data_IF_536344421127
#
_entry.id   IF_536344421127
#
_cell.length_a   1.000
_cell.length_b   1.000
_cell.length_c   1.000
_cell.angle_alpha   90.00
_cell.angle_beta   90.00
_cell.angle_gamma   90.00
#
_symmetry.space_group_name_H-M   'P 1'
#
loop_
_entity.id
_entity.type
_entity.pdbx_description
1 polymer ?
#
# COMPACT_ATOMS: atom_id res chain seq x y z
N UNK A 1 -0.42 32.63 -33.44
CA UNK A 1 1.04 32.78 -32.51
C UNK A 1 0.85 33.82 -31.74
N UNK A 2 0.08 34.11 -30.94
CA UNK A 2 -0.19 34.84 -29.48
C UNK A 2 0.03 33.98 -28.61
N UNK A 3 -0.65 32.63 -28.73
CA UNK A 3 -1.46 32.07 -27.72
C UNK A 3 -0.75 30.95 -27.35
N UNK A 4 0.66 30.29 -27.76
CA UNK A 4 1.50 29.76 -27.80
C UNK A 4 2.89 29.78 -26.60
N UNK A 5 3.13 31.05 -26.18
CA UNK A 5 3.68 32.50 -25.29
C UNK A 5 2.97 31.84 -23.73
N UNK A 6 1.58 31.88 -23.95
CA UNK A 6 1.03 32.04 -22.34
C UNK A 6 0.94 30.69 -21.82
N UNK A 7 1.02 29.53 -22.56
CA UNK A 7 1.37 27.93 -21.64
C UNK A 7 2.42 27.72 -21.50
N UNK A 8 3.51 28.07 -21.69
CA UNK A 8 5.19 27.99 -21.61
C UNK A 8 5.26 29.20 -20.12
N UNK A 9 4.32 30.23 -19.72
CA UNK A 9 4.89 31.19 -18.81
C UNK A 9 4.25 30.36 -17.42
N UNK A 10 3.27 29.34 -17.57
CA UNK A 10 2.88 28.84 -16.31
C UNK A 10 3.45 27.42 -16.10
N UNK A 11 4.40 26.70 -17.29
CA UNK A 11 5.04 25.90 -17.07
C UNK A 11 6.13 26.14 -16.49
N UNK A 12 6.92 27.42 -16.44
CA UNK A 12 8.11 27.92 -15.84
C UNK A 12 8.01 28.47 -14.12
N UNK A 13 7.40 28.67 -14.23
CA UNK A 13 6.66 29.21 -12.82
C UNK A 13 6.72 28.36 -11.33
N UNK A 14 6.43 26.71 -11.78
CA UNK A 14 6.84 25.51 -11.36
C UNK A 14 8.49 25.02 -11.01
N UNK A 15 9.30 25.39 -12.13
CA UNK A 15 10.30 24.86 -12.10
C UNK A 15 11.31 25.27 -11.28
N UNK A 16 11.13 26.13 -10.11
CA UNK A 16 12.13 26.73 -8.89
C UNK A 16 11.96 26.55 -7.99
N UNK A 17 11.44 25.49 -7.12
CA UNK A 17 10.96 24.81 -6.13
C UNK A 17 11.92 23.49 -6.10
N UNK A 18 13.14 23.59 -5.88
CA UNK A 18 13.92 22.61 -5.38
C UNK A 18 13.22 21.22 -5.30
N UNK A 19 13.49 20.51 -5.99
CA UNK A 19 13.41 18.63 -5.78
C UNK A 19 13.09 18.14 -4.94
N UNK A 20 11.54 18.59 -4.03
CA UNK A 20 10.86 17.48 -3.71
C UNK A 20 9.82 17.08 -4.79
N UNK A 21 9.23 16.21 -4.23
CA UNK A 21 8.88 15.10 -5.92
C UNK A 21 7.44 14.43 -4.66
N UNK A 22 6.05 15.05 -5.58
CA UNK A 22 5.21 14.69 -5.60
C UNK A 22 4.58 13.77 -6.40
N UNK A 23 3.92 12.65 -4.99
CA UNK A 23 3.83 11.09 -5.74
C UNK A 23 1.76 11.32 -5.91
N UNK A 24 1.57 10.81 -6.86
CA UNK A 24 0.54 10.48 -7.54
C UNK A 24 -0.30 9.90 -7.16
N UNK A 25 -1.07 9.68 -6.23
CA UNK A 25 -1.72 8.40 -5.27
C UNK A 25 -2.95 8.22 -5.83
N UNK A 26 -3.94 6.76 -6.03
CA UNK A 26 -5.01 6.71 -6.61
C UNK A 26 -5.47 6.74 -5.03
N UNK A 27 -6.12 7.45 -4.33
CA UNK A 27 -7.02 7.49 -3.05
C UNK A 27 -8.62 6.79 -3.06
N UNK A 28 -8.68 6.13 -1.94
CA UNK A 28 -10.14 5.81 -2.15
C UNK A 28 -10.48 4.70 -3.07
N UNK A 29 -9.15 3.83 -2.86
CA UNK A 29 -9.46 2.93 -5.07
C UNK A 29 -10.03 1.82 -4.54
N UNK A 30 -10.17 1.56 -3.78
CA UNK A 30 -11.26 0.12 -3.53
C UNK A 30 -12.61 0.23 -3.42
N UNK A 31 -13.13 1.83 -3.51
CA UNK A 31 -14.68 2.14 -3.34
C UNK A 31 -14.60 3.14 -4.64
N UNK A 32 -16.03 2.50 -5.24
CA UNK A 32 -16.79 3.24 -6.36
C UNK A 32 -17.39 3.96 -5.91
N UNK A 33 -18.16 5.22 -6.34
CA UNK A 33 -18.71 6.37 -5.48
C UNK A 33 -18.70 7.26 -7.04
N UNK A 34 -20.04 7.86 -7.20
CA UNK A 34 -20.67 8.93 -8.04
C UNK A 34 -20.68 10.06 -7.53
N UNK A 35 -20.34 10.67 -6.29
CA UNK A 35 -20.60 11.57 -5.40
C UNK A 35 -19.33 11.75 -4.35
N UNK A 36 -18.97 12.94 -3.96
CA UNK A 36 -18.21 13.41 -3.17
C UNK A 36 -18.50 14.58 -2.52
N UNK A 37 -18.17 14.71 -0.81
CA UNK A 37 -18.38 16.52 -0.74
C UNK A 37 -16.73 16.66 -0.50
N UNK A 38 -16.13 17.86 -0.24
CA UNK A 38 -14.69 18.46 0.45
C UNK A 38 -14.94 19.28 1.09
N UNK A 39 -13.78 19.13 2.33
CA UNK A 39 -14.14 20.60 3.54
C UNK A 39 -12.61 21.13 3.01
N UNK A 40 -12.29 22.22 3.07
CA UNK A 40 -11.17 22.76 3.29
C UNK A 40 -11.12 23.20 5.02
N UNK A 41 -9.94 22.10 5.66
CA UNK A 41 -10.35 22.35 7.02
C UNK A 41 -9.39 23.18 7.60
N UNK A 42 -8.28 23.59 6.75
CA UNK A 42 -7.19 24.46 6.94
C UNK A 42 -6.61 24.61 5.63
N UNK A 43 -6.08 25.85 5.52
CA UNK A 43 -5.74 27.06 4.58
C UNK A 43 -6.85 26.84 3.33
N UNK A 44 -5.95 27.24 2.22
CA UNK A 44 -6.30 27.75 0.95
C UNK A 44 -6.53 27.20 -0.41
N UNK A 45 -7.04 26.89 -1.03
CA UNK A 45 -7.10 26.30 -2.63
C UNK A 45 -7.38 26.67 -3.53
N UNK A 46 -7.34 26.55 -4.63
CA UNK A 46 -7.76 26.81 -5.96
C UNK A 46 -8.20 25.69 -6.98
N UNK A 47 -9.49 26.27 -7.34
CA UNK A 47 -10.14 25.08 -8.36
C UNK A 47 -9.88 25.83 -9.76
N UNK A 48 -9.30 24.80 -10.65
CA UNK A 48 -8.82 24.91 -11.95
C UNK A 48 -9.33 23.88 -12.49
N UNK A 49 -9.83 23.94 -13.91
CA UNK A 49 -10.21 22.74 -15.03
C UNK A 49 -8.82 23.23 -15.95
N UNK A 50 -9.09 22.09 -17.18
CA UNK A 50 -8.01 22.28 -17.93
C UNK A 50 -8.00 23.80 -18.95
N UNK A 51 -9.08 24.26 -18.63
CA UNK A 51 -9.32 25.44 -19.45
C UNK A 51 -8.70 26.77 -18.29
N UNK A 52 -8.70 26.42 -17.24
CA UNK A 52 -8.22 27.73 -16.56
C UNK A 52 -8.62 27.48 -14.85
N UNK A 53 -8.55 28.57 -14.12
CA UNK A 53 -8.66 29.50 -12.96
C UNK A 53 -10.64 29.15 -12.86
N UNK A 54 -11.23 28.20 -12.07
CA UNK A 54 -12.46 28.56 -11.98
C UNK A 54 -12.86 29.12 -10.50
N UNK A 55 -12.40 29.62 -9.51
CA UNK A 55 -12.85 29.88 -8.11
C UNK A 55 -11.53 29.64 -6.89
N UNK A 56 -11.67 30.47 -6.08
CA UNK A 56 -10.88 30.35 -4.60
C UNK A 56 -11.92 28.85 -3.52
N UNK A 57 -11.06 28.44 -2.80
CA UNK A 57 -11.76 27.31 -2.09
C UNK A 57 -11.20 27.44 -1.01
N UNK A 58 -11.89 28.48 0.06
CA UNK A 58 -11.21 29.10 1.27
C UNK A 58 -11.43 27.70 2.38
N UNK A 59 -10.62 28.13 3.73
CA UNK A 59 -10.96 27.86 4.97
C UNK A 59 -12.52 27.50 5.49
N UNK A 60 -12.67 26.64 5.66
CA UNK A 60 -14.31 26.48 6.21
C UNK A 60 -15.82 26.20 5.09
N UNK A 61 -15.00 26.41 3.86
CA UNK A 61 -16.05 26.35 2.69
C UNK A 61 -15.81 24.71 2.20
N UNK A 62 -17.28 24.87 1.90
CA UNK A 62 -17.22 22.53 0.65
C UNK A 62 -17.57 22.52 0.00
N UNK A 63 -17.08 21.82 -1.04
CA UNK A 63 -17.00 21.41 -2.67
C UNK A 63 -18.12 20.28 -2.27
N UNK A 64 -18.86 20.44 -3.11
CA UNK A 64 -19.63 18.96 -3.39
C UNK A 64 -19.50 18.97 -5.05
N UNK A 65 -19.16 17.41 -5.36
CA UNK A 65 -18.74 16.92 -6.53
C UNK A 65 -19.71 16.03 -7.07
N UNK A 66 -20.43 15.91 -8.44
CA UNK A 66 -21.27 14.72 -8.43
C UNK A 66 -21.62 14.65 -9.90
N UNK A 67 -21.43 13.17 -10.29
CA UNK A 67 -21.70 12.65 -11.75
C UNK A 67 -22.66 13.07 -12.31
N UNK A 68 -23.35 13.69 -13.39
CA UNK A 68 -24.45 13.98 -14.02
C UNK A 68 -24.69 12.59 -15.20
N UNK A 69 -25.87 12.65 -15.57
CA UNK A 69 -26.64 11.47 -16.88
C UNK A 69 -25.06 11.57 -17.74
N UNK A 70 -24.59 12.48 -18.04
CA UNK A 70 -23.60 12.83 -19.49
C UNK A 70 -22.64 12.35 -18.74
N UNK A 71 -21.84 11.64 -17.77
CA UNK A 71 -20.56 11.40 -17.02
C UNK A 71 -19.52 12.85 -16.82
N UNK A 72 -19.99 14.12 -16.93
CA UNK A 72 -19.41 15.13 -16.37
C UNK A 72 -19.47 15.49 -14.80
N UNK A 73 -18.13 15.86 -14.13
CA UNK A 73 -18.29 16.33 -12.51
C UNK A 73 -19.59 17.37 -12.57
N UNK A 74 -20.77 17.36 -11.63
CA UNK A 74 -21.33 18.63 -11.69
C UNK A 74 -20.58 19.31 -10.40
N UNK A 75 -20.17 20.32 -10.44
CA UNK A 75 -19.50 21.16 -9.22
C UNK A 75 -20.08 22.09 -8.68
N UNK A 76 -20.29 21.90 -6.96
CA UNK A 76 -21.17 23.34 -6.09
C UNK A 76 -20.08 23.49 -5.18
N UNK A 77 -20.30 24.74 -5.23
CA UNK A 77 -19.44 25.16 -3.60
C UNK A 77 -20.18 26.36 -2.85
N UNK A 78 -20.06 25.61 -1.69
CA UNK A 78 -21.25 26.23 -0.78
C UNK A 78 -22.79 26.45 -1.33
N UNK A 79 -22.95 25.16 -2.26
CA UNK A 79 -24.27 24.80 -2.59
C UNK A 79 -24.58 25.63 -4.10
N UNK A 80 -23.27 26.80 -4.26
CA UNK A 80 -23.68 27.53 -5.59
C UNK A 80 -23.16 26.42 -6.92
N UNK A 81 -23.89 26.48 -8.06
CA UNK A 81 -23.22 25.73 -9.12
C UNK A 81 -21.79 26.64 -9.97
N UNK A 82 -20.86 25.68 -10.12
CA UNK A 82 -19.99 26.12 -10.65
C UNK A 82 -19.66 25.73 -11.94
N UNK A 83 -20.45 24.25 -12.23
CA UNK A 83 -19.82 24.34 -13.81
C UNK A 83 -20.05 22.60 -13.70
N UNK A 84 -19.87 22.27 -14.96
CA UNK A 84 -19.48 20.94 -15.66
C UNK A 84 -18.36 20.68 -15.97
N UNK A 85 -17.53 19.69 -15.78
CA UNK A 85 -16.06 19.41 -16.11
C UNK A 85 -15.99 18.09 -16.12
N UNK A 86 -15.03 17.83 -17.03
CA UNK A 86 -14.54 16.40 -16.88
C UNK A 86 -13.41 16.09 -16.48
N UNK A 87 -12.70 16.77 -15.98
CA UNK A 87 -11.50 16.94 -15.13
C UNK A 87 -11.28 18.21 -14.22
N UNK A 88 -11.31 18.01 -13.01
CA UNK A 88 -11.02 19.50 -12.23
C UNK A 88 -9.44 19.22 -11.15
N UNK A 89 -9.12 20.17 -11.02
CA UNK A 89 -7.62 20.26 -10.12
C UNK A 89 -7.78 21.25 -8.70
N UNK A 90 -7.69 20.40 -7.72
CA UNK A 90 -8.07 21.70 -6.54
C UNK A 90 -6.12 21.73 -5.68
N UNK A 91 -5.99 23.04 -5.93
CA UNK A 91 -4.70 23.13 -5.91
C UNK A 91 -4.24 24.44 -4.46
N UNK A 92 -3.16 23.32 -4.16
CA UNK A 92 -3.37 23.82 -2.45
C UNK A 92 -2.36 25.13 -2.41
N UNK A 93 -2.52 26.10 -1.18
CA UNK A 93 -1.90 27.41 -1.68
C UNK A 93 -0.37 27.55 -0.67
N UNK A 94 -0.22 26.64 0.16
CA UNK A 94 0.59 26.28 1.33
C UNK A 94 0.79 24.81 1.59
N UNK A 95 1.83 24.12 1.66
CA UNK A 95 2.32 23.15 1.80
C UNK A 95 1.91 22.09 3.15
N UNK A 96 0.72 23.21 3.57
CA UNK A 96 0.29 22.27 4.98
C UNK A 96 -1.17 22.87 5.06
N UNK A 97 -1.54 22.92 4.21
CA UNK A 97 -2.72 22.50 3.87
C UNK A 97 -3.66 21.47 3.13
N UNK A 98 -4.92 21.30 4.19
CA UNK A 98 -5.58 19.87 4.42
C UNK A 98 -7.24 19.90 3.95
N UNK A 99 -7.39 19.29 3.68
CA UNK A 99 -8.99 18.66 3.19
C UNK A 99 -9.66 17.49 3.63
N UNK A 100 -10.88 17.32 4.02
CA UNK A 100 -11.16 16.45 4.38
C UNK A 100 -12.36 16.12 2.99
N UNK A 101 -12.67 15.07 2.88
CA UNK A 101 -12.96 13.83 1.52
C UNK A 101 -13.93 13.39 2.40
N UNK A 102 -15.16 13.07 2.03
CA UNK A 102 -16.02 11.84 1.93
C UNK A 102 -16.64 11.95 0.71
N UNK A 103 -16.30 10.40 -0.19
CA UNK A 103 -16.78 9.68 -0.51
C UNK A 103 -18.42 9.14 -0.08
N UNK A 104 -19.24 9.78 -1.35
CA UNK A 104 -20.77 9.22 -1.43
C UNK A 104 -21.24 8.07 -2.33
N UNK A 105 -21.36 7.28 -1.43
CA UNK A 105 -21.83 5.68 -2.57
C UNK A 105 -23.01 4.74 -1.59
N UNK A 106 -23.19 3.58 -2.17
CA UNK A 106 -23.92 2.23 -1.92
C UNK A 106 -23.59 2.22 -0.44
N UNK A 107 -22.49 2.16 -0.14
CA UNK A 107 -21.74 1.65 0.88
C UNK A 107 -21.35 2.90 1.82
N UNK A 108 -21.10 2.98 3.08
CA UNK A 108 -21.03 4.60 3.74
C UNK A 108 -19.02 4.33 3.98
N UNK A 109 -18.74 5.16 3.09
CA UNK A 109 -17.35 5.46 2.96
C UNK A 109 -16.22 6.47 4.20
N UNK A 110 -15.67 6.06 5.35
CA UNK A 110 -15.26 6.95 6.15
C UNK A 110 -14.74 8.29 5.52
N UNK A 111 -14.79 9.22 6.31
CA UNK A 111 -14.14 10.36 5.75
C UNK A 111 -12.90 10.66 5.74
N UNK A 112 -11.79 10.73 4.98
CA UNK A 112 -10.27 10.69 5.27
C UNK A 112 -9.86 12.36 5.52
N UNK A 113 -8.81 12.82 5.87
CA UNK A 113 -7.85 14.00 5.65
C UNK A 113 -7.04 13.80 4.85
N UNK A 114 -6.40 14.93 4.09
CA UNK A 114 -5.22 14.70 2.79
C UNK A 114 -5.12 16.04 2.98
N UNK A 115 -3.49 16.07 2.45
CA UNK A 115 -2.95 17.59 2.27
C UNK A 115 -2.17 17.47 1.07
N UNK A 116 -1.96 18.06 -0.06
CA UNK A 116 -1.30 18.18 -1.12
C UNK A 116 -2.45 18.87 -2.05
N UNK A 117 -2.01 18.49 -3.29
CA UNK A 117 -3.36 18.92 -4.53
C UNK A 117 -4.20 17.60 -5.23
N UNK A 118 -5.06 18.24 -5.69
CA UNK A 118 -6.03 16.89 -5.92
C UNK A 118 -6.35 17.13 -7.63
N UNK A 119 -6.32 15.63 -8.06
CA UNK A 119 -7.28 15.64 -9.86
C UNK A 119 -8.02 15.12 -9.25
N UNK A 120 -9.51 15.33 -9.63
CA UNK A 120 -10.53 14.28 -9.58
C UNK A 120 -11.75 14.51 -11.37
N UNK A 121 -10.88 13.49 -12.00
CA UNK A 121 -11.69 12.99 -13.27
C UNK A 121 -13.03 12.62 -13.10
N UNK A 122 -13.78 12.65 -13.71
CA UNK A 122 -14.82 11.82 -14.36
C UNK A 122 -14.57 10.81 -15.38
N UNK A 123 -14.83 9.25 -14.96
CA UNK A 123 -14.81 8.45 -15.84
C UNK A 123 -15.88 7.43 -15.42
N UNK A 124 -16.12 6.43 -16.81
CA UNK A 124 -16.97 5.59 -16.70
C UNK A 124 -17.59 4.52 -15.61
N UNK A 125 -16.45 4.00 -14.68
CA UNK A 125 -16.76 3.77 -13.35
C UNK A 125 -16.88 4.09 -12.37
N UNK A 126 -17.37 6.10 -12.22
CA UNK A 126 -17.18 7.12 -10.82
C UNK A 126 -16.31 7.95 -11.31
N UNK A 127 -16.16 8.46 -9.89
CA UNK A 127 -15.13 9.21 -10.07
C UNK A 127 -13.50 8.97 -9.53
N UNK A 128 -12.88 9.22 -10.37
CA UNK A 128 -11.42 9.26 -9.78
C UNK A 128 -10.72 10.30 -9.10
N UNK A 129 -10.14 9.70 -8.05
CA UNK A 129 -9.56 10.91 -7.02
C UNK A 129 -8.02 10.34 -7.20
N UNK A 130 -7.21 11.54 -7.54
CA UNK A 130 -6.00 11.56 -7.18
C UNK A 130 -4.95 12.42 -6.33
N UNK A 131 -4.53 12.21 -5.32
CA UNK A 131 -4.25 12.71 -4.17
C UNK A 131 -2.46 12.99 -4.97
N UNK A 132 -2.02 14.39 -5.09
CA UNK A 132 -0.79 15.12 -5.38
C UNK A 132 0.13 15.34 -4.31
N UNK A 133 0.68 14.23 -3.56
CA UNK A 133 1.56 14.78 -2.09
C UNK A 133 2.62 14.60 -2.02
N UNK A 134 3.50 15.50 -1.51
CA UNK A 134 4.70 15.12 -1.08
C UNK A 134 5.42 13.65 -0.45
N UNK A 135 6.55 13.52 -0.80
CA UNK A 135 6.70 11.99 -0.13
C UNK A 135 6.99 12.11 0.88
N UNK A 136 7.38 12.85 1.57
CA UNK A 136 7.37 12.16 2.78
C UNK A 136 6.65 12.47 3.64
N UNK A 137 5.42 13.78 3.59
CA UNK A 137 4.52 13.30 4.30
C UNK A 137 3.17 12.45 3.63
N UNK A 138 3.54 12.02 2.67
CA UNK A 138 2.52 10.70 2.14
C UNK A 138 3.07 9.14 2.90
N UNK A 139 4.79 9.38 3.46
CA UNK A 139 5.17 8.64 4.61
C UNK A 139 4.62 8.94 5.73
N UNK A 140 4.82 9.72 6.18
CA UNK A 140 3.85 9.95 7.40
C UNK A 140 2.17 9.11 7.36
N UNK A 141 1.43 9.59 6.56
CA UNK A 141 0.57 8.75 6.53
C UNK A 141 0.05 7.38 6.06
N UNK A 142 1.74 6.59 5.89
CA UNK A 142 2.00 5.68 5.58
C UNK A 142 2.42 4.49 6.91
N UNK A 143 2.89 5.00 7.29
CA UNK A 143 3.62 4.90 8.79
C UNK A 143 2.42 4.78 9.87
N UNK A 144 1.62 5.44 9.70
CA UNK A 144 0.66 5.80 10.36
C UNK A 144 -0.70 4.57 10.12
N UNK A 145 -0.96 4.40 9.26
CA UNK A 145 -1.98 3.46 8.53
C UNK A 145 -1.44 2.45 8.45
N UNK A 146 -0.17 1.78 8.29
CA UNK A 146 0.63 0.40 8.23
C UNK A 146 1.02 -0.05 9.68
N UNK A 147 1.37 0.80 10.57
CA UNK A 147 1.78 0.57 12.12
C UNK A 147 1.21 1.25 13.05
N UNK A 148 0.58 1.80 12.72
CA UNK A 148 -0.31 3.08 13.84
C UNK A 148 0.72 3.80 14.70
N UNK A 149 0.42 4.09 15.88
CA UNK A 149 1.05 5.48 16.36
C UNK A 149 1.54 5.25 17.73
N UNK A 150 2.42 3.91 18.04
CA UNK A 150 2.96 3.68 18.88
C UNK A 150 3.89 2.85 18.95
N UNK A 151 5.17 2.81 17.80
CA UNK A 151 5.96 2.17 17.68
C UNK A 151 6.94 3.14 18.19
N UNK A 152 8.47 2.42 18.21
CA UNK A 152 9.26 3.34 18.66
C UNK A 152 10.17 4.51 17.58
N UNK A 153 10.84 5.18 17.54
CA UNK A 153 11.08 5.71 16.78
C UNK A 153 12.39 5.21 15.63
N UNK A 154 13.19 4.60 15.87
CA UNK A 154 13.80 2.96 15.29
C UNK A 154 13.05 2.84 14.50
N UNK A 155 11.76 2.10 14.81
CA UNK A 155 11.15 1.20 13.84
C UNK A 155 10.35 1.94 12.90
N UNK A 156 10.24 3.25 13.14
CA UNK A 156 9.69 4.69 12.25
C UNK A 156 10.73 4.46 11.34
N UNK A 157 12.15 5.01 11.02
CA UNK A 157 13.17 4.74 10.35
C UNK A 157 12.84 3.58 9.30
N UNK A 158 13.27 2.55 10.18
CA UNK A 158 13.20 1.51 9.20
C UNK A 158 11.40 1.51 8.03
N UNK A 159 10.64 1.17 8.60
CA UNK A 159 9.26 1.55 7.74
C UNK A 159 9.49 2.69 6.78
N UNK A 160 10.01 4.16 7.21
CA UNK A 160 9.97 4.81 6.05
C UNK A 160 11.15 5.06 5.10
N UNK A 161 12.05 3.96 5.53
CA UNK A 161 13.12 3.95 4.53
C UNK A 161 12.99 2.90 3.18
N UNK A 162 12.29 1.76 3.90
CA UNK A 162 11.61 0.55 2.77
C UNK A 162 10.59 1.21 2.15
N UNK A 163 9.15 1.93 2.70
CA UNK A 163 8.13 2.84 2.41
C UNK A 163 8.36 3.38 0.58
N UNK A 164 9.71 4.44 1.26
CA UNK A 164 10.30 5.41 0.45
C UNK A 164 10.88 4.85 -0.50
N UNK A 165 11.32 3.39 -0.51
CA UNK A 165 12.11 2.43 -1.89
C UNK A 165 11.23 2.13 -2.42
N UNK A 166 9.80 1.25 -1.47
CA UNK A 166 8.69 0.87 -2.46
C UNK A 166 7.81 2.08 -3.19
N UNK A 167 7.85 3.15 -2.71
CA UNK A 167 7.28 4.07 -3.67
C UNK A 167 7.85 4.43 -4.88
N UNK A 168 8.74 4.79 -4.51
CA UNK A 168 10.09 4.54 -5.91
C UNK A 168 10.62 3.84 -6.73
N UNK A 169 10.68 2.62 -6.59
CA UNK A 169 10.29 1.09 -7.56
C UNK A 169 8.89 1.10 -8.03
N UNK A 170 8.23 1.68 -7.74
CA UNK A 170 6.94 1.37 -7.97
C UNK A 170 5.79 2.48 -8.92
N UNK A 171 6.94 3.35 -9.31
CA UNK A 171 6.37 4.72 -10.03
C UNK A 171 5.52 4.41 -11.18
N UNK A 172 5.88 3.11 -12.18
CA UNK A 172 5.12 2.76 -12.99
C UNK A 172 4.07 1.54 -13.08
N UNK A 173 4.32 1.69 -12.14
CA UNK A 173 3.06 0.42 -11.15
C UNK A 173 1.82 0.48 -12.22
N UNK A 174 1.42 1.52 -12.03
CA UNK A 174 -0.63 2.22 -12.70
C UNK A 174 0.07 2.87 -13.40
N UNK A 175 0.97 3.06 -14.16
CA UNK A 175 0.98 3.95 -15.27
C UNK A 175 0.00 4.13 -16.46
N UNK A 176 -0.42 2.66 -16.69
CA UNK A 176 -1.60 2.53 -17.63
C UNK A 176 -3.14 2.80 -17.19
N UNK A 177 -2.97 3.48 -15.81
CA UNK A 177 -4.17 4.31 -15.31
C UNK A 177 -4.11 5.63 -15.03
N UNK A 178 -3.01 5.84 -15.17
CA UNK A 178 -2.52 7.60 -14.99
C UNK A 178 -2.36 8.01 -13.56
N UNK A 179 -1.52 6.99 -12.86
CA UNK A 179 -0.83 7.48 -11.35
C UNK A 179 0.09 6.22 -11.01
N UNK A 180 0.49 6.32 -9.87
CA UNK A 180 1.88 5.67 -9.10
C UNK A 180 1.63 4.65 -8.38
N UNK A 181 0.64 5.21 -7.84
CA UNK A 181 0.28 4.09 -6.38
C UNK A 181 -1.08 4.33 -5.98
N UNK A 182 -1.31 3.13 -5.40
CA UNK A 182 -2.75 3.04 -4.49
C UNK A 182 -2.85 3.26 -3.55
N UNK A 183 -4.08 3.70 -2.71
CA UNK A 183 -4.02 3.43 -1.12
C UNK A 183 -4.11 2.34 -0.29
N UNK A 184 -4.48 1.14 -1.04
CA UNK A 184 -4.63 -0.22 -0.49
C UNK A 184 -3.43 -0.88 -0.17
N UNK A 185 -3.72 -1.76 0.67
CA UNK A 185 -2.46 -2.89 1.07
C UNK A 185 -1.67 -3.42 -0.63
N UNK A 186 -2.91 -3.56 -1.81
CA UNK A 186 -1.80 -3.58 -2.85
C UNK A 186 -1.00 -2.92 -3.44
N UNK A 187 -1.10 -1.07 -2.93
CA UNK A 187 0.45 -0.53 -2.96
C UNK A 187 0.72 -0.89 -1.46
N UNK A 188 0.50 0.12 -0.71
CA UNK A 188 1.16 0.92 0.85
C UNK A 188 -0.11 1.30 1.20
N UNK A 189 -0.74 1.00 2.49
CA UNK A 189 -1.49 1.33 3.30
C UNK A 189 -1.66 2.73 3.06
N UNK A 190 -2.71 3.74 2.90
CA UNK A 190 -2.70 5.52 2.83
C UNK A 190 -3.68 5.69 3.30
N UNK A 191 -4.32 6.11 4.13
CA UNK A 191 -5.44 5.88 4.71
C UNK A 191 -5.67 7.65 4.88
N UNK A 192 -4.76 8.44 4.97
CA UNK A 192 -5.31 10.10 5.10
C UNK A 192 -3.98 10.60 5.27
N UNK A 193 -3.38 11.97 5.24
CA UNK A 193 -2.39 12.52 6.14
C UNK A 193 -2.49 12.01 7.71
N UNK A 194 -1.28 12.32 8.04
CA UNK A 194 -1.03 12.29 9.67
C UNK A 194 -1.40 13.56 10.31
N UNK A 195 -1.91 13.42 11.09
CA UNK A 195 -2.33 14.35 12.44
C UNK A 195 -1.41 14.59 14.11
N UNK A 196 -0.18 14.00 13.46
CA UNK A 196 0.91 14.28 14.91
C UNK A 196 0.59 14.03 16.00
N UNK A 197 0.00 12.93 15.96
CA UNK A 197 -0.27 11.48 16.86
C UNK A 197 0.49 11.34 17.75
N UNK A 198 1.91 10.84 17.36
CA UNK A 198 3.25 10.20 17.17
C UNK A 198 4.24 11.32 16.96
N UNK A 199 5.57 11.72 17.92
CA UNK A 199 6.72 12.32 17.23
C UNK A 199 7.37 11.79 17.07
N UNK A 200 7.41 10.14 17.14
CA UNK A 200 7.91 9.04 17.25
C UNK A 200 8.00 8.98 15.20
N UNK A 201 7.05 9.10 14.83
CA UNK A 201 6.61 9.18 13.13
C UNK A 201 7.35 10.59 12.01
N UNK A 202 6.98 11.52 12.69
CA UNK A 202 7.89 12.58 11.90
C UNK A 202 9.36 12.61 12.27
N UNK A 203 9.71 12.39 13.59
CA UNK A 203 11.28 12.18 13.93
C UNK A 203 11.44 11.32 12.76
N UNK A 204 11.27 10.29 12.43
CA UNK A 204 11.79 8.60 12.18
C UNK A 204 11.52 8.92 10.48
N UNK A 205 10.43 9.90 9.84
CA UNK A 205 10.28 10.15 8.37
C UNK A 205 11.84 11.34 8.49
N UNK A 206 12.02 12.57 9.38
CA UNK A 206 12.88 13.53 9.33
C UNK A 206 14.46 12.89 9.64
N UNK A 207 14.38 11.75 10.35
CA UNK A 207 15.64 12.04 10.48
C UNK A 207 16.28 10.58 9.71
N UNK A 208 15.88 10.08 8.52
CA UNK A 208 15.71 8.98 6.86
C UNK A 208 15.24 9.79 6.16
N UNK A 209 14.98 11.27 6.49
CA UNK A 209 15.05 12.14 4.30
C UNK A 209 15.81 11.76 3.70
N UNK A 210 15.00 11.21 2.84
CA UNK A 210 15.56 10.84 0.84
C UNK A 210 16.04 9.76 1.15
N UNK A 211 16.63 8.81 2.46
CA UNK A 211 17.22 7.47 2.19
C UNK A 211 16.27 6.71 1.50
N UNK A 212 17.06 5.59 1.00
CA UNK A 212 16.69 4.23 0.40
C UNK A 212 17.89 3.49 0.36
N UNK A 213 16.94 2.40 -0.07
CA UNK A 213 17.70 0.72 0.32
C UNK A 213 18.06 0.66 -1.11
N UNK A 214 19.72 0.61 -1.56
CA UNK A 214 19.98 -0.14 -2.72
C UNK A 214 21.01 -1.72 -2.53
N UNK A 215 21.00 -2.33 -3.90
CA UNK A 215 21.95 -3.30 -3.57
C UNK A 215 23.16 -3.04 -4.05
N UNK A 216 24.30 -3.64 -3.80
CA UNK A 216 25.54 -3.61 -4.01
C UNK A 216 25.99 -3.13 -4.54
N UNK A 217 25.61 -3.19 -6.34
CA UNK A 217 25.43 -2.30 -7.24
C UNK A 217 25.27 -0.82 -7.28
N UNK A 218 24.62 -0.59 -6.35
CA UNK A 218 23.89 0.96 -6.05
C UNK A 218 22.42 1.06 -7.05
N UNK A 219 21.83 -0.11 -7.36
CA UNK A 219 20.52 -0.02 -7.95
C UNK A 219 19.47 -0.25 -6.82
N UNK A 220 18.22 0.80 -7.12
CA UNK A 220 17.22 0.28 -5.91
C UNK A 220 16.58 -0.92 -6.58
N UNK A 221 16.10 -1.50 -5.35
CA UNK A 221 14.87 -2.97 -6.04
C UNK A 221 13.87 -2.60 -4.76
N UNK A 222 12.40 -3.35 -5.58
CA UNK A 222 11.04 -3.44 -4.58
C UNK A 222 11.76 -3.83 -3.15
N UNK A 223 10.83 -2.96 -2.18
CA UNK A 223 11.12 -3.33 -0.53
C UNK A 223 9.79 -3.77 -0.40
N UNK A 224 9.73 -5.14 0.51
CA UNK A 224 8.64 -5.88 0.60
C UNK A 224 8.67 -5.72 2.34
N UNK A 225 7.22 -6.26 2.47
CA UNK A 225 6.93 -6.55 4.26
C UNK A 225 5.77 -7.04 4.31
N UNK A 226 5.67 -7.64 5.43
CA UNK A 226 4.44 -8.10 6.25
C UNK A 226 4.15 -8.00 7.51
N UNK A 227 3.12 -8.39 8.28
CA UNK A 227 2.81 -8.35 9.59
C UNK A 227 3.97 -9.02 10.58
N UNK A 228 4.07 -10.31 9.79
CA UNK A 228 4.42 -11.40 10.68
C UNK A 228 5.23 -12.84 9.38
N UNK A 229 6.28 -12.80 9.83
CA UNK A 229 6.60 -13.91 8.66
C UNK A 229 6.63 -15.38 9.80
N UNK A 230 6.20 -15.53 10.67
CA UNK A 230 6.31 -16.74 11.48
C UNK A 230 7.60 -17.39 11.94
N UNK A 231 8.18 -16.87 11.98
CA UNK A 231 9.78 -17.34 12.61
C UNK A 231 10.61 -18.07 11.02
N UNK A 232 9.94 -17.65 10.10
CA UNK A 232 11.11 -18.06 8.81
C UNK A 232 10.72 -16.89 7.33
N UNK A 233 11.39 -15.77 7.04
CA UNK A 233 10.88 -15.57 6.39
C UNK A 233 10.68 -16.25 4.57
N UNK A 234 9.66 -15.62 3.67
CA UNK A 234 9.46 -16.36 2.08
C UNK A 234 9.92 -15.85 1.29
N UNK A 235 10.74 -16.83 0.35
CA UNK A 235 11.51 -16.32 -0.99
C UNK A 235 10.23 -15.33 -2.36
N UNK A 236 10.53 -15.00 -2.73
CA UNK A 236 9.75 -14.39 -3.43
C UNK A 236 9.07 -15.24 -4.58
N UNK A 237 9.84 -16.07 -4.91
CA UNK A 237 9.07 -17.41 -6.11
C UNK A 237 8.30 -18.22 -5.37
N UNK A 238 8.45 -18.43 -4.29
CA UNK A 238 7.36 -19.24 -3.20
C UNK A 238 6.11 -18.45 -2.96
N UNK A 239 5.54 -17.24 -3.14
CA UNK A 239 4.70 -16.61 -2.99
C UNK A 239 4.31 -15.52 -4.95
N UNK A 240 5.21 -15.24 -5.73
CA UNK A 240 4.87 -14.56 -6.95
C UNK A 240 5.66 -15.12 -8.21
N UNK A 241 5.89 -16.56 -7.97
CA UNK A 241 6.53 -17.43 -8.92
C UNK A 241 8.13 -16.09 -9.84
N UNK A 242 8.81 -15.28 -8.87
CA UNK A 242 9.48 -14.23 -9.92
C UNK A 242 10.33 -14.36 -8.61
N UNK A 243 11.78 -14.68 -9.19
CA UNK A 243 12.83 -14.81 -7.92
C UNK A 243 13.77 -13.93 -8.17
N UNK A 244 13.73 -13.17 -6.96
CA UNK A 244 14.57 -11.61 -6.91
C UNK A 244 15.38 -11.72 -5.89
N UNK A 245 17.06 -11.66 -6.04
CA UNK A 245 18.23 -12.24 -5.69
C UNK A 245 18.32 -11.34 -3.83
N UNK A 246 17.63 -10.46 -3.70
CA UNK A 246 17.62 -9.96 -2.93
C UNK A 246 16.80 -10.51 -1.27
N UNK A 247 15.89 -11.55 -2.27
CA UNK A 247 15.09 -11.87 -1.07
C UNK A 247 15.37 -13.68 -0.92
N UNK A 248 16.12 -13.88 -0.09
CA UNK A 248 16.52 -15.36 0.56
C UNK A 248 16.19 -15.76 2.21
N UNK A 249 15.49 -16.82 1.67
CA UNK A 249 14.59 -16.98 3.30
C UNK A 249 15.56 -17.28 4.27
N UNK A 250 15.14 -16.72 5.38
CA UNK A 250 15.74 -17.02 7.02
C UNK A 250 15.09 -17.37 7.97
N UNK A 251 15.54 -17.88 8.97
CA UNK A 251 15.37 -18.09 10.39
C UNK A 251 15.03 -16.40 10.81
N UNK A 252 13.81 -16.19 11.50
CA UNK A 252 13.47 -15.07 11.87
C UNK A 252 12.89 -15.36 13.17
N UNK A 253 13.84 -15.37 14.63
CA UNK A 253 12.50 -15.48 15.56
C UNK A 253 12.68 -14.49 17.02
N UNK A 254 12.23 -13.52 16.33
CA UNK A 254 11.68 -12.17 16.65
C UNK A 254 10.49 -12.00 16.97
N UNK A 255 9.90 -12.60 15.91
CA UNK A 255 8.53 -12.82 15.53
C UNK A 255 8.12 -13.71 15.94
N UNK A 256 8.42 -14.69 16.44
CA UNK A 256 7.69 -15.92 16.90
C UNK A 256 6.88 -16.31 18.21
N UNK A 257 7.16 -14.80 19.27
CA UNK A 257 6.03 -14.51 20.82
C UNK A 257 5.06 -13.70 20.29
N UNK A 258 5.29 -12.95 19.22
CA UNK A 258 4.38 -11.77 19.08
C UNK A 258 2.87 -12.25 18.93
N UNK A 259 2.03 -11.11 18.35
CA UNK A 259 0.61 -11.06 18.20
C UNK A 259 -0.11 -12.25 16.99
N UNK A 260 0.46 -11.56 16.16
CA UNK A 260 0.29 -12.44 14.97
C UNK A 260 0.97 -13.51 14.34
N UNK A 261 1.83 -14.39 15.39
CA UNK A 261 2.93 -15.00 15.34
C UNK A 261 2.36 -16.85 14.85
N UNK A 262 1.51 -16.89 15.22
CA UNK A 262 0.40 -17.76 15.64
C UNK A 262 -0.79 -17.79 14.86
N UNK A 263 -1.69 -18.66 14.02
CA UNK A 263 -3.21 -18.70 14.00
C UNK A 263 -3.62 -19.99 13.75
N UNK A 264 -5.10 -20.45 13.86
CA UNK A 264 -6.23 -21.23 13.74
C UNK A 264 -6.89 -21.12 13.18
N UNK A 265 -7.36 -22.11 12.03
CA UNK A 265 -8.79 -21.77 11.06
C UNK A 265 -9.40 -23.66 10.73
N UNK A 266 -10.77 -23.62 11.02
CA UNK A 266 -11.30 -24.94 10.78
C UNK A 266 -11.81 -24.51 9.38
N UNK A 267 -11.59 -25.88 9.01
CA UNK A 267 -12.62 -25.83 7.47
C UNK A 267 -13.00 -27.42 6.89
N UNK A 268 -14.33 -27.68 6.28
CA UNK A 268 -15.06 -28.82 6.53
C UNK A 268 -13.60 -29.44 5.25
N UNK A 269 -13.73 -30.64 5.87
CA UNK A 269 -12.95 -31.78 4.85
C UNK A 269 -13.57 -31.53 3.71
N UNK A 270 -14.55 -31.93 3.40
CA UNK A 270 -15.46 -32.11 1.90
C UNK A 270 -15.09 -30.50 1.17
N UNK A 271 -15.10 -29.67 1.64
CA UNK A 271 -15.07 -28.49 0.99
C UNK A 271 -13.42 -28.39 0.45
N UNK A 272 -12.80 -28.09 1.89
CA UNK A 272 -10.96 -28.44 1.16
C UNK A 272 -10.78 -29.31 0.01
N UNK A 273 -11.04 -31.13 -0.02
CA UNK A 273 -11.02 -31.54 -1.05
C UNK A 273 -11.25 -31.29 -2.31
N UNK A 274 -12.93 -31.25 -2.47
CA UNK A 274 -13.39 -30.46 -2.78
C UNK A 274 -12.59 -29.22 -3.98
N UNK A 275 -12.27 -28.45 -3.30
CA UNK A 275 -11.34 -27.36 -3.79
C UNK A 275 -10.20 -28.42 -4.58
N UNK A 276 -9.11 -28.85 -3.80
CA UNK A 276 -8.43 -29.49 -4.48
C UNK A 276 -8.48 -30.30 -6.33
N UNK A 277 -9.23 -31.06 -5.90
CA UNK A 277 -9.80 -31.73 -6.68
C UNK A 277 -10.39 -31.34 -8.14
N UNK A 278 -11.05 -30.07 -7.67
CA UNK A 278 -11.68 -29.19 -8.94
C UNK A 278 -10.89 -28.52 -9.38
N UNK A 279 -9.60 -27.72 -8.63
CA UNK A 279 -8.75 -27.03 -9.09
C UNK A 279 -7.48 -27.29 -9.50
N UNK A 280 -6.76 -28.50 -9.66
CA UNK A 280 -5.82 -29.38 -9.72
C UNK A 280 -5.60 -30.69 -10.23
N UNK A 281 -4.96 -31.16 -10.65
CA UNK A 281 -4.81 -32.91 -10.86
C UNK A 281 -4.93 -33.70 -9.20
N UNK A 282 -5.56 -33.45 -8.65
CA UNK A 282 -6.13 -33.87 -7.13
C UNK A 282 -6.80 -35.07 -6.89
N UNK A 283 -6.95 -36.63 -7.06
CA UNK A 283 -7.59 -37.51 -7.49
C UNK A 283 -7.87 -37.93 -5.79
N UNK A 284 -9.41 -37.56 -5.66
CA UNK A 284 -9.93 -38.18 -4.57
C UNK A 284 -9.99 -39.73 -4.31
N UNK A 285 -10.03 -40.65 -5.26
CA UNK A 285 -10.19 -41.96 -5.05
C UNK A 285 -8.33 -42.32 -4.56
N UNK A 286 -7.43 -41.58 -4.84
CA UNK A 286 -6.17 -42.20 -3.72
C UNK A 286 -5.90 -41.50 -2.85
N UNK A 287 -6.33 -42.87 -1.36
CA UNK A 287 -6.63 -42.41 -0.19
C UNK A 287 -5.15 -42.60 0.16
N UNK A 288 -4.20 -42.48 -0.23
CA UNK A 288 -2.62 -42.24 0.81
C UNK A 288 -2.61 -40.56 0.11
N UNK A 289 -3.00 -39.82 -0.74
CA UNK A 289 -3.19 -38.66 -1.19
C UNK A 289 -3.93 -38.17 -0.52
N UNK A 290 -5.14 -38.06 -0.20
CA UNK A 290 -6.17 -37.87 0.58
C UNK A 290 -5.51 -37.51 2.59
N UNK A 291 -5.00 -38.86 2.70
CA UNK A 291 -4.15 -38.71 4.07
C UNK A 291 -3.00 -37.63 4.02
N UNK A 292 -2.30 -37.55 2.74
CA UNK A 292 -1.52 -36.59 3.08
C UNK A 292 -1.71 -35.52 3.06
N UNK A 293 -2.82 -34.84 1.93
CA UNK A 293 -3.53 -33.74 2.29
C UNK A 293 -4.16 -33.43 3.44
N UNK A 294 -4.39 -34.36 4.36
CA UNK A 294 -5.70 -34.11 5.12
C UNK A 294 -4.61 -34.25 6.68
N UNK A 295 -2.76 -34.29 6.53
CA UNK A 295 -1.84 -34.51 7.47
C UNK A 295 -0.44 -34.01 7.06
N UNK A 296 -0.41 -32.59 6.22
CA UNK A 296 0.44 -32.11 5.50
C UNK A 296 0.50 -31.22 6.84
N UNK A 297 2.15 -31.60 6.72
CA UNK A 297 3.11 -30.71 7.34
C UNK A 297 4.24 -30.28 7.39
N UNK A 298 4.85 -28.86 7.59
CA UNK A 298 5.61 -27.70 6.84
C UNK A 298 6.41 -27.14 8.21
N UNK A 299 7.28 -28.26 8.25
CA UNK A 299 8.57 -27.37 9.33
C UNK A 299 9.15 -26.21 9.10
N UNK A 300 9.64 -26.07 7.34
CA UNK A 300 10.50 -25.11 6.65
C UNK A 300 9.00 -24.50 5.58
N UNK A 301 9.20 -23.72 5.01
CA UNK A 301 8.32 -22.78 4.12
C UNK A 301 8.43 -23.72 2.54
N UNK A 302 7.59 -23.74 2.32
CA UNK A 302 7.09 -24.54 1.14
C UNK A 302 6.92 -24.06 -0.36
N UNK A 303 6.62 -24.12 -1.21
CA UNK A 303 6.08 -23.30 -2.71
C UNK A 303 4.39 -24.16 -2.51
N UNK A 304 5.02 -24.96 -2.81
CA UNK A 304 3.83 -26.28 -3.29
C UNK A 304 3.23 -27.23 -1.88
N UNK A 305 1.67 -27.60 -1.78
CA UNK A 305 1.18 -28.07 -1.19
C UNK A 305 1.96 -29.90 -1.36
N UNK A 306 2.06 -30.49 -0.01
CA UNK A 306 2.26 -32.00 -0.51
C UNK A 306 3.55 -32.20 -1.08
N UNK A 307 3.94 -32.20 -2.66
CA UNK A 307 4.51 -32.04 -3.50
C UNK A 307 4.80 -31.13 -4.60
N UNK A 308 5.70 -30.72 -4.61
CA UNK A 308 5.85 -30.22 -6.11
C UNK A 308 5.24 -30.80 -7.63
N UNK A 309 5.10 -32.24 -7.87
CA UNK A 309 4.77 -32.73 -9.00
C UNK A 309 2.99 -32.41 -9.21
N UNK A 310 2.54 -31.96 -8.10
CA UNK A 310 0.98 -32.01 -7.65
C UNK A 310 1.09 -30.56 -8.52
N UNK A 311 1.89 -29.78 -8.78
CA UNK A 311 1.57 -28.05 -9.18
C UNK A 311 0.30 -27.54 -8.01
N UNK A 312 0.39 -27.73 -6.98
CA UNK A 312 -0.50 -27.32 -6.25
C UNK A 312 -0.05 -25.74 -5.31
N UNK A 313 0.28 -24.59 -5.84
CA UNK A 313 1.15 -24.16 -4.80
C UNK A 313 -0.01 -23.36 -3.77
N UNK A 314 0.79 -23.20 -2.55
CA UNK A 314 0.31 -22.64 -1.45
C UNK A 314 -0.48 -21.58 -1.43
N UNK A 315 -0.19 -20.99 -2.55
CA UNK A 315 -0.62 -19.08 -2.29
C UNK A 315 -2.16 -19.24 -2.85
N UNK A 316 -2.28 -20.02 -3.86
CA UNK A 316 -3.49 -20.46 -4.18
C UNK A 316 -4.84 -20.69 -3.13
N UNK A 317 -4.13 -22.50 -2.16
CA UNK A 317 -4.88 -22.77 -1.07
C UNK A 317 -5.56 -21.48 -0.25
N UNK A 318 -4.06 -20.56 0.05
CA UNK A 318 -3.86 -19.56 1.01
C UNK A 318 -5.17 -18.50 0.47
N UNK A 319 -5.39 -18.16 -0.79
CA UNK A 319 -6.18 -17.28 -1.40
C UNK A 319 -8.25 -17.83 -1.49
N UNK A 320 -7.55 -19.26 -1.85
CA UNK A 320 -9.02 -19.91 -1.50
C UNK A 320 -9.86 -19.71 -0.27
N UNK A 321 -9.14 -19.94 0.61
CA UNK A 321 -10.19 -20.10 1.64
C UNK A 321 -9.45 -18.69 3.33
N UNK A 322 -8.85 -17.56 2.54
CA UNK A 322 -8.60 -16.44 3.34
C UNK A 322 -7.49 -16.82 4.16
N UNK A 323 -6.36 -17.43 4.00
CA UNK A 323 -6.02 -18.11 5.31
C UNK A 323 -4.92 -16.91 5.63
N UNK A 324 -4.38 -16.67 6.70
CA UNK A 324 -3.45 -15.52 7.36
C UNK A 324 -2.03 -15.59 6.48
N UNK A 325 -1.48 -17.01 6.20
CA UNK A 325 -0.07 -16.94 5.74
C UNK A 325 -0.27 -18.27 4.99
N UNK A 326 0.89 -18.44 4.14
CA UNK A 326 1.23 -19.56 3.40
C UNK A 326 2.06 -20.95 4.09
N UNK A 327 2.18 -20.58 5.36
CA UNK A 327 3.01 -20.98 6.04
C UNK A 327 1.84 -21.85 6.76
N UNK A 328 1.50 -22.89 6.75
CA UNK A 328 -0.08 -23.81 7.98
C UNK A 328 0.76 -25.20 7.76
N UNK A 329 0.54 -26.10 8.86
CA UNK A 329 -0.04 -27.23 8.41
C UNK A 329 -1.51 -28.10 8.84
N UNK A 330 -1.74 -28.89 8.47
CA UNK A 330 -3.24 -29.37 8.71
C UNK A 330 -3.26 -30.71 9.63
N UNK A 331 -4.43 -31.00 10.17
CA UNK A 331 -4.73 -32.04 11.23
C UNK A 331 -6.00 -32.45 10.93
N UNK A 332 -6.53 -33.30 10.92
CA UNK A 332 -7.90 -33.93 10.51
C UNK A 332 -8.53 -33.80 12.44
N UNK A 333 -9.67 -32.98 11.95
CA UNK A 333 -10.49 -33.17 13.43
C UNK A 333 -11.89 -33.75 12.97
N UNK A 334 -12.32 -34.52 13.36
CA UNK A 334 -13.73 -35.36 12.65
C UNK A 334 -14.19 -34.51 11.38
N UNK A 335 -14.97 -34.39 11.12
CA UNK A 335 -15.78 -33.66 9.81
C UNK A 335 -14.92 -32.51 9.29
N UNK A 336 -14.09 -32.30 10.04
CA UNK A 336 -12.81 -30.36 10.18
C UNK A 336 -11.27 -31.20 9.61
N UNK A 337 -10.75 -30.28 9.22
CA UNK A 337 -9.56 -29.96 9.17
C UNK A 337 -9.11 -28.81 10.09
N UNK A 338 -8.30 -28.69 10.66
CA UNK A 338 -7.11 -27.79 11.85
C UNK A 338 -6.28 -27.14 10.71
N UNK A 339 -6.51 -26.30 10.41
CA UNK A 339 -4.91 -25.51 9.44
C UNK A 339 -4.63 -24.62 10.90
N UNK A 340 -3.12 -25.03 11.38
CA UNK A 340 -2.48 -24.35 12.46
C UNK A 340 -1.43 -23.92 11.28
N UNK A 341 -1.45 -22.36 11.80
CA UNK A 341 -0.72 -21.30 10.47
C UNK A 341 0.46 -20.64 11.61
N UNK A 342 1.46 -20.42 10.97
CA UNK A 342 2.34 -19.23 11.18
C UNK A 342 2.61 -17.97 10.61
N UNK A 343 2.65 -16.94 11.37
CA UNK A 343 2.72 -15.48 10.57
C UNK A 343 1.32 -14.66 9.90
N UNK A 344 1.47 -14.00 9.41
CA UNK A 344 0.60 -12.92 9.05
C UNK A 344 0.94 -12.17 7.95
N UNK A 345 0.93 -12.69 6.58
CA UNK A 345 1.28 -11.88 5.06
C UNK A 345 1.74 -12.68 4.23
N UNK A 346 2.81 -11.88 2.96
CA UNK A 346 3.58 -12.53 2.43
C UNK A 346 4.64 -13.54 3.01
N UNK A 347 5.03 -12.92 3.81
CA UNK A 347 6.12 -13.37 4.80
C UNK A 347 7.63 -12.62 3.98
N UNK A 348 7.61 -12.11 2.95
CA UNK A 348 8.61 -12.18 2.19
C UNK A 348 9.20 -10.48 2.52
N UNK A 349 10.70 -10.26 2.42
CA UNK A 349 11.40 -9.37 3.32
C UNK A 349 10.82 -8.70 4.94
N UNK A 350 11.00 -7.49 5.04
CA UNK A 350 10.64 -7.17 6.24
C UNK A 350 9.28 -7.94 6.96
N UNK A 351 9.98 -8.64 8.47
CA UNK A 351 9.17 -8.80 9.55
C UNK A 351 8.57 -7.33 10.17
N UNK A 352 7.57 -6.93 9.81
CA UNK A 352 7.24 -5.41 11.09
C UNK A 352 6.87 -6.10 12.15
N UNK A 353 6.38 -7.35 13.09
CA UNK A 353 6.55 -7.70 14.37
C UNK A 353 7.96 -8.04 14.82
N UNK A 354 8.78 -8.46 14.11
CA UNK A 354 9.78 -8.94 14.18
C UNK A 354 10.69 -7.37 14.49
N UNK A 355 10.67 -6.61 13.09
CA UNK A 355 11.64 -5.75 13.23
C UNK A 355 11.17 -4.71 14.79
N UNK A 356 9.95 -4.80 15.14
CA UNK A 356 9.87 -4.41 16.36
C UNK A 356 10.10 -4.70 17.66
N UNK A 357 10.35 -5.88 18.04
CA UNK A 357 10.59 -6.88 18.45
C UNK A 357 12.21 -6.37 18.86
N UNK A 358 12.98 -6.71 17.52
CA UNK A 358 14.06 -6.15 17.54
C UNK A 358 15.08 -4.71 18.09
N UNK A 359 13.87 -3.49 17.97
CA UNK A 359 14.31 -2.34 18.80
C UNK A 359 14.19 -2.12 19.90
N UNK A 360 12.79 -3.39 20.40
CA UNK A 360 13.21 -3.71 21.94
C UNK A 360 13.83 -4.27 22.89
N UNK A 361 14.67 -4.86 21.63
CA UNK A 361 16.15 -5.31 22.01
C UNK A 361 17.27 -4.74 21.99
N UNK A 362 17.01 -3.08 21.59
CA UNK A 362 17.91 -1.74 21.37
C UNK A 362 18.59 -2.27 20.30
N UNK A 363 18.35 -3.33 19.17
CA UNK A 363 18.86 -2.61 17.53
C UNK A 363 18.15 -1.36 16.97
N UNK A 364 19.45 -0.62 15.79
CA UNK A 364 18.93 0.64 15.70
C UNK A 364 18.55 -0.14 14.18
N UNK A 365 17.80 0.77 13.62
CA UNK A 365 17.12 1.31 12.52
C UNK A 365 18.52 -0.09 11.45
N UNK A 366 19.61 0.43 11.26
CA UNK A 366 20.62 0.29 10.26
C UNK A 366 20.40 -1.58 10.46
N UNK A 367 20.70 -1.87 11.51
CA UNK A 367 21.27 -3.22 12.04
C UNK A 367 19.85 -3.97 11.17
N UNK A 368 18.88 -3.72 11.64
CA UNK A 368 17.19 -4.18 11.46
C UNK A 368 17.62 -4.55 9.78
N UNK A 369 17.89 -3.27 8.91
CA UNK A 369 17.80 -3.29 7.41
C UNK A 369 18.91 -4.05 7.10
N UNK A 370 20.06 -4.51 7.77
CA UNK A 370 20.79 -5.46 6.73
C UNK A 370 20.47 -6.64 7.55
N UNK A 371 19.52 -6.89 8.64
CA UNK A 371 19.07 -8.47 8.71
C UNK A 371 18.12 -8.70 7.94
N UNK A 372 17.07 -7.88 7.49
CA UNK A 372 15.97 -8.21 6.54
C UNK A 372 16.74 -8.07 4.79
N UNK A 373 17.70 -7.22 4.61
CA UNK A 373 17.57 -6.53 3.31
C UNK A 373 19.09 -6.72 3.49
N UNK A 374 19.86 -8.22 3.36
CA UNK A 374 21.33 -8.73 3.39
C UNK A 374 21.49 -8.32 2.19
N UNK A 375 22.93 -7.37 1.81
CA UNK A 375 24.16 -6.94 0.94
C UNK A 375 23.32 -5.65 0.62
N UNK A 376 22.47 -5.26 1.24
CA UNK A 376 21.43 -3.83 0.38
C UNK A 376 22.85 -2.74 1.60
N UNK A 377 22.75 -1.53 0.86
CA UNK A 377 23.29 -0.50 1.28
C UNK A 377 22.32 0.54 1.39
N UNK A 378 22.26 1.53 2.33
CA UNK A 378 21.42 3.11 1.94
C UNK A 378 22.09 4.02 1.69
N UNK A 379 21.50 4.29 0.25
CA UNK A 379 21.83 6.07 -0.37
C UNK A 379 20.88 6.93 -0.32
N UNK A 380 20.94 8.09 -0.78
CA UNK A 380 20.73 9.54 -1.02
C UNK A 380 20.03 9.52 -2.73
N UNK A 381 18.60 9.32 -2.70
CA UNK A 381 18.39 9.48 -3.88
C UNK A 381 17.43 9.68 -4.32
N UNK A 382 17.38 10.98 -4.89
CA UNK A 382 16.12 11.96 -5.92
C UNK A 382 15.41 10.86 -6.37
N UNK A 383 13.78 10.98 -6.32
CA UNK A 383 12.84 10.04 -7.25
C UNK A 383 13.08 10.81 -8.45
N UNK A 384 12.91 9.96 -9.76
CA UNK A 384 12.64 10.35 -11.02
C UNK A 384 11.68 11.78 -10.96
N UNK A 385 12.17 12.79 -11.40
CA UNK A 385 10.92 14.34 -11.75
C UNK A 385 10.70 13.81 -13.27
N UNK A 386 9.66 13.54 -12.96
CA UNK A 386 8.67 13.43 -13.85
C UNK A 386 8.26 14.58 -14.35
N UNK A 387 8.69 15.01 -15.40
CA UNK A 387 8.23 16.78 -15.97
C UNK A 387 6.92 16.63 -16.64
N UNK A 388 5.57 16.97 -15.93
CA UNK A 388 4.19 16.87 -16.76
C UNK A 388 4.24 17.88 -17.60
#
# INVERSE_FOLDING_TARGET
MKNLKFLILLLTFYSLQSGAQNLRVKIFSESQFNSLSTEAIHGNYQIHSPSGYIAEYKEGQSLHLQLNTSKKLHLTKNGEFLGLFDTLFILQSNHQDYLKIKPEGKVTIKPRQYEGDFEVTANQRGIQLLNLVFTESYLEGVLRSEAGTRCAKEYYKVQAIISRTFAKNNVDKHEKDGFFLCDAVHCQAYYGRYNGESKAINEGVKDTYGLVLVDSAGKSFPTFFSANCGGQSAETDQIWNVSLPNYVSRPDTFCIHTRQANWEQYIAKKEFLEYLSKNFFFDLNDEFLVYKALNFEQKQRKTFFIDPSLGIPLRDIRAAFNLRSTFFSCEPVGEKILLKGKGFGHGIGLCQEGAMEMVDQGKTYNEILKFYFKGSKLSTSAFPINHW
#
